data_IF_752518612461
#
_entry.id   IF_752518612461
#
_cell.length_a   1.000
_cell.length_b   1.000
_cell.length_c   1.000
_cell.angle_alpha   90.00
_cell.angle_beta   90.00
_cell.angle_gamma   90.00
#
_symmetry.space_group_name_H-M   'P 1'
#
loop_
_entity.id
_entity.type
_entity.pdbx_description
1 polymer ?
#
# COMPACT_ATOMS: atom_id res chain seq x y z
N UNK A 1 -6.64 -27.10 7.70
CA UNK A 1 -6.28 -25.54 8.10
C UNK A 1 -5.10 -25.15 7.49
N UNK A 2 -5.09 -24.31 6.32
CA UNK A 2 -4.45 -24.35 5.69
C UNK A 2 -3.67 -22.34 6.35
N UNK A 3 -2.46 -22.21 6.59
CA UNK A 3 -2.00 -21.68 7.06
C UNK A 3 -1.54 -20.10 5.78
N UNK A 4 -2.88 -19.54 5.30
CA UNK A 4 -2.69 -18.42 4.75
C UNK A 4 -1.40 -18.23 4.27
N UNK A 5 -0.74 -18.45 3.50
CA UNK A 5 0.39 -17.39 3.11
C UNK A 5 0.09 -15.82 2.86
N UNK A 6 0.50 -15.38 3.32
CA UNK A 6 0.28 -13.74 3.53
C UNK A 6 0.54 -13.59 2.16
N UNK A 7 -0.47 -12.77 1.61
CA UNK A 7 -0.73 -12.54 0.50
C UNK A 7 0.60 -12.07 -0.52
N UNK A 8 0.87 -12.63 -1.65
CA UNK A 8 1.85 -11.78 -2.70
C UNK A 8 3.01 -11.31 -2.64
N UNK A 9 4.15 -11.56 -1.62
CA UNK A 9 5.33 -11.05 -1.64
C UNK A 9 6.11 -11.81 -2.75
N UNK A 10 6.33 -11.12 -3.84
CA UNK A 10 7.05 -11.58 -4.84
C UNK A 10 8.38 -11.90 -4.58
N UNK A 11 8.74 -12.95 -4.79
CA UNK A 11 10.34 -13.60 -4.70
C UNK A 11 10.94 -12.48 -4.85
N UNK A 12 12.13 -11.66 -4.21
CA UNK A 12 13.18 -11.03 -4.36
C UNK A 12 13.72 -11.05 -5.90
N UNK A 13 13.81 -12.21 -6.16
CA UNK A 13 14.74 -12.89 -7.48
C UNK A 13 13.89 -12.51 -8.60
N UNK A 14 12.50 -12.47 -8.73
CA UNK A 14 11.89 -12.66 -9.73
C UNK A 14 11.39 -10.95 -10.50
N UNK A 15 11.91 -10.23 -9.39
CA UNK A 15 11.77 -8.79 -9.38
C UNK A 15 12.85 -7.95 -9.81
N UNK A 16 14.11 -9.13 -9.13
CA UNK A 16 14.98 -7.86 -9.46
C UNK A 16 15.47 -7.05 -7.97
N UNK A 17 14.02 -6.36 -7.04
CA UNK A 17 14.02 -5.30 -6.37
C UNK A 17 13.53 -6.24 -4.92
N UNK A 18 14.42 -5.34 -3.98
CA UNK A 18 14.55 -5.23 -2.76
C UNK A 18 13.31 -4.75 -1.79
N UNK A 19 13.02 -5.54 -1.11
CA UNK A 19 11.31 -5.23 0.11
C UNK A 19 12.03 -5.35 1.23
N UNK A 20 11.76 -4.69 2.12
CA UNK A 20 11.87 -4.60 3.54
C UNK A 20 10.71 -5.48 3.62
N UNK A 21 10.55 -6.51 4.59
CA UNK A 21 9.55 -7.28 5.06
C UNK A 21 10.03 -6.89 6.71
N UNK A 22 8.54 -6.94 7.10
CA UNK A 22 8.38 -6.64 8.21
C UNK A 22 8.30 -7.50 9.38
N UNK A 23 7.48 -7.40 10.42
CA UNK A 23 7.92 -9.05 11.49
C UNK A 23 8.98 -8.48 12.43
N UNK A 24 10.26 -9.03 12.39
CA UNK A 24 11.17 -8.68 13.67
C UNK A 24 11.90 -7.19 13.84
N UNK A 25 11.89 -7.04 12.56
CA UNK A 25 11.84 -5.26 12.35
C UNK A 25 11.22 -4.47 13.50
N UNK A 26 9.67 -4.72 13.63
CA UNK A 26 9.13 -4.24 14.95
C UNK A 26 9.20 -4.12 16.00
N UNK A 27 10.22 -4.32 16.61
CA UNK A 27 10.41 -4.28 18.23
C UNK A 27 10.46 -2.87 18.40
N UNK A 28 9.62 -2.82 19.72
CA UNK A 28 9.43 -1.11 20.68
C UNK A 28 10.64 -1.21 20.64
N UNK A 29 10.73 0.34 20.46
CA UNK A 29 12.19 1.34 20.39
C UNK A 29 12.40 2.52 20.87
N UNK A 30 12.97 3.11 21.70
CA UNK A 30 12.90 4.62 21.69
C UNK A 30 13.44 5.47 20.94
N UNK A 31 14.05 5.16 19.84
CA UNK A 31 14.74 6.26 18.85
C UNK A 31 13.89 7.26 18.33
N UNK A 32 14.54 8.38 18.37
CA UNK A 32 13.96 9.86 17.90
C UNK A 32 13.26 9.53 16.27
N UNK A 33 11.87 9.48 16.10
CA UNK A 33 11.43 9.71 14.69
C UNK A 33 12.36 10.71 13.53
N UNK A 34 11.88 10.14 12.20
CA UNK A 34 12.07 10.70 11.33
C UNK A 34 11.19 12.06 10.83
N UNK A 35 11.61 13.01 10.89
CA UNK A 35 11.35 13.78 10.39
C UNK A 35 9.82 13.75 9.31
N UNK A 36 9.10 14.83 9.56
CA UNK A 36 7.56 14.28 8.01
C UNK A 36 7.44 13.13 9.18
N UNK A 37 6.28 12.62 8.10
CA UNK A 37 5.17 11.69 8.61
C UNK A 37 6.00 10.36 8.96
N UNK A 38 4.84 9.67 9.93
CA UNK A 38 5.54 8.84 10.77
C UNK A 38 4.03 7.87 11.24
N UNK A 39 4.19 6.11 11.07
CA UNK A 39 3.38 5.76 11.90
C UNK A 39 3.84 5.15 13.03
N UNK A 40 3.13 5.48 14.65
CA UNK A 40 3.58 4.73 15.63
C UNK A 40 2.73 3.80 16.08
N UNK A 41 3.18 2.62 16.15
CA UNK A 41 2.12 1.23 17.20
C UNK A 41 2.30 1.76 18.63
N UNK A 42 1.51 2.08 19.43
CA UNK A 42 1.99 1.95 20.99
C UNK A 42 1.12 0.48 21.28
N UNK A 43 2.06 -0.22 22.26
CA UNK A 43 2.13 -1.30 23.02
C UNK A 43 1.93 -1.72 24.20
N UNK A 44 1.04 -2.91 25.21
CA UNK A 44 1.37 -2.57 26.58
C UNK A 44 3.01 -3.27 27.14
N UNK A 45 3.43 -2.92 28.54
CA UNK A 45 4.70 -3.56 28.71
C UNK A 45 4.28 -5.22 28.85
N UNK A 46 3.36 -5.80 29.13
CA UNK A 46 2.65 -7.08 29.16
C UNK A 46 2.18 -7.71 28.24
N UNK A 47 1.62 -8.94 28.01
CA UNK A 47 1.02 -9.28 26.63
C UNK A 47 -0.23 -8.62 26.16
N UNK A 48 -0.23 -8.54 24.89
CA UNK A 48 -1.59 -7.98 23.93
C UNK A 48 -1.60 -8.72 22.67
N UNK A 49 -2.76 -9.84 22.62
CA UNK A 49 -3.04 -10.15 21.73
C UNK A 49 -3.46 -9.53 20.46
N UNK A 50 -4.30 -8.42 20.30
CA UNK A 50 -4.23 -7.52 19.54
C UNK A 50 -3.01 -7.11 19.35
N UNK A 51 -2.20 -6.72 19.51
CA UNK A 51 -0.90 -6.20 19.20
C UNK A 51 -0.13 -7.25 18.34
N UNK A 52 -0.43 -8.75 18.72
CA UNK A 52 0.16 -9.74 17.92
C UNK A 52 -0.51 -10.22 16.64
N UNK A 53 -1.99 -9.64 16.84
CA UNK A 53 -2.47 -10.74 15.39
C UNK A 53 -2.12 -8.39 14.63
N UNK A 54 -2.27 -7.47 15.15
CA UNK A 54 -2.12 -6.48 14.07
C UNK A 54 -0.70 -6.30 13.49
N UNK A 55 0.17 -7.40 14.24
CA UNK A 55 1.84 -7.53 13.77
C UNK A 55 1.85 -8.24 12.29
N UNK A 56 0.69 -9.32 12.56
CA UNK A 56 0.75 -10.51 11.71
C UNK A 56 -0.48 -10.26 10.37
N UNK A 57 -1.12 -9.30 10.61
CA UNK A 57 -2.18 -8.89 9.14
C UNK A 57 -2.01 -7.75 8.80
N UNK A 58 -0.85 -6.93 9.14
CA UNK A 58 -0.82 -5.30 9.28
C UNK A 58 0.95 -4.89 8.87
N UNK A 59 1.67 -4.70 10.24
CA UNK A 59 2.83 -4.50 9.91
C UNK A 59 3.63 -5.57 9.87
N UNK A 60 3.87 -6.60 9.59
CA UNK A 60 4.71 -7.43 9.35
C UNK A 60 4.88 -7.71 7.60
N UNK A 61 3.46 -7.23 6.77
CA UNK A 61 3.44 -7.02 5.49
C UNK A 61 3.51 -5.97 5.23
N UNK A 62 3.57 -4.53 5.95
CA UNK A 62 3.81 -2.95 5.31
C UNK A 62 5.05 -2.89 4.88
N UNK A 63 5.41 -1.77 3.80
CA UNK A 63 6.66 -2.02 2.89
C UNK A 63 6.55 -0.52 3.06
N UNK A 64 5.42 0.31 2.56
CA UNK A 64 5.26 1.62 2.60
C UNK A 64 6.72 2.75 2.90
N UNK A 65 6.25 3.80 2.10
CA UNK A 65 7.44 4.47 2.62
C UNK A 65 7.53 5.84 3.73
N UNK A 66 5.96 5.74 4.41
CA UNK A 66 6.14 6.42 5.63
C UNK A 66 6.53 5.32 6.77
N UNK A 67 7.64 5.63 6.98
CA UNK A 67 8.08 5.14 8.37
C UNK A 67 7.20 4.41 9.49
N UNK A 68 7.18 3.18 9.78
CA UNK A 68 6.00 2.41 10.97
C UNK A 68 7.05 2.01 11.96
N UNK A 69 7.07 2.55 12.83
CA UNK A 69 7.70 2.05 14.43
C UNK A 69 6.93 1.61 15.64
N UNK A 70 7.27 1.01 16.71
CA UNK A 70 6.19 0.60 17.96
C UNK A 70 7.46 1.20 19.04
N UNK A 71 6.14 1.46 19.54
CA UNK A 71 6.61 2.00 21.33
C UNK A 71 5.85 1.55 22.33
N UNK A 72 6.63 1.20 23.35
CA UNK A 72 6.08 0.59 24.75
C UNK A 72 4.97 2.22 25.02
N UNK A 73 4.00 1.91 26.04
CA UNK A 73 2.96 2.88 26.82
C UNK A 73 3.94 3.61 27.62
N UNK A 74 4.74 3.29 27.83
CA UNK A 74 5.96 4.09 29.20
C UNK A 74 7.13 4.80 28.39
N UNK A 75 6.86 4.87 27.37
CA UNK A 75 8.00 5.31 26.63
C UNK A 75 7.76 6.02 24.80
N UNK A 76 6.94 7.09 25.51
CA UNK A 76 6.02 8.35 24.65
C UNK A 76 7.22 9.60 24.59
N UNK A 77 8.04 9.52 25.12
CA UNK A 77 9.17 10.51 24.87
C UNK A 77 9.28 11.24 23.71
N UNK A 78 9.14 12.57 23.20
CA UNK A 78 8.95 13.08 21.83
C UNK A 78 8.07 13.33 21.47
N UNK A 79 7.02 12.24 21.60
CA UNK A 79 5.59 12.48 20.98
C UNK A 79 4.82 13.37 21.62
N UNK A 80 4.16 14.25 21.08
CA UNK A 80 2.99 15.13 21.07
C UNK A 80 1.47 14.24 20.91
N UNK A 81 1.07 13.37 21.70
CA UNK A 81 -0.12 12.43 21.36
C UNK A 81 -1.66 13.13 22.49
N UNK A 82 -2.56 12.70 21.72
CA UNK A 82 -3.64 13.28 22.17
C UNK A 82 -4.51 12.30 22.56
N UNK A 83 -4.71 11.05 21.45
CA UNK A 83 -5.11 9.90 21.57
C UNK A 83 -4.95 9.10 23.06
N UNK A 84 -5.71 8.53 23.68
CA UNK A 84 -5.44 7.76 25.16
C UNK A 84 -4.76 6.54 24.56
N UNK A 85 -3.93 5.61 25.83
CA UNK A 85 -2.64 4.68 25.40
C UNK A 85 -3.41 3.63 25.64
N UNK A 86 -4.22 3.50 26.96
CA UNK A 86 -4.38 2.41 27.48
C UNK A 86 -4.88 1.05 26.70
N UNK A 87 -5.60 1.60 25.81
CA UNK A 87 -6.48 0.17 24.84
C UNK A 87 -5.06 0.12 23.72
N UNK A 88 -4.72 -1.15 23.76
CA UNK A 88 -3.68 -1.71 22.79
C UNK A 88 -4.16 -2.69 21.88
N UNK A 89 -3.45 -2.44 20.37
CA UNK A 89 -2.13 -1.56 20.02
C UNK A 89 -3.08 0.19 20.17
N UNK A 90 -2.35 1.00 20.30
CA UNK A 90 -2.82 2.59 19.81
C UNK A 90 -2.24 2.48 18.61
N UNK A 91 -2.79 3.11 17.22
CA UNK A 91 -2.06 3.64 15.89
C UNK A 91 -1.88 4.63 15.92
N UNK A 92 -0.96 5.47 15.69
CA UNK A 92 -0.98 6.83 15.68
C UNK A 92 -0.50 7.23 14.59
N UNK A 93 -0.95 8.09 13.88
CA UNK A 93 -0.39 9.11 12.19
C UNK A 93 0.17 10.25 12.96
N UNK A 94 1.74 10.66 13.24
CA UNK A 94 2.35 11.64 13.59
C UNK A 94 2.71 12.52 11.87
N UNK A 95 3.03 13.61 12.50
CA UNK A 95 3.68 14.63 11.64
C UNK A 95 4.57 15.34 12.10
N UNK A 96 5.78 15.32 12.03
CA UNK A 96 6.94 15.68 13.25
C UNK A 96 6.91 15.76 14.15
N UNK A 97 6.41 14.48 14.84
CA UNK A 97 5.88 14.32 16.38
C UNK A 97 5.15 14.54 17.01
N UNK A 98 4.02 14.74 16.65
CA UNK A 98 2.76 15.76 16.76
C UNK A 98 1.35 15.07 16.09
N UNK A 99 0.39 14.30 16.82
CA UNK A 99 -0.41 13.09 16.35
C UNK A 99 -1.39 14.25 15.66
N UNK A 100 -1.51 13.86 14.28
CA UNK A 100 -2.25 13.82 13.18
C UNK A 100 -3.73 13.64 13.62
N UNK A 101 -3.97 12.24 13.55
CA UNK A 101 -5.03 11.09 14.31
C UNK A 101 -4.68 10.28 14.88
N UNK A 102 -5.01 9.55 15.71
CA UNK A 102 -4.91 8.33 16.29
C UNK A 102 -6.27 7.27 16.22
N UNK A 103 -6.03 5.99 16.40
CA UNK A 103 -7.04 4.69 16.50
C UNK A 103 -6.54 3.82 17.76
N UNK A 104 -7.84 4.14 18.71
CA UNK A 104 -7.59 2.87 20.03
C UNK A 104 -7.61 1.29 18.89
N UNK A 105 -7.42 0.42 19.30
CA UNK A 105 -7.54 -0.87 19.44
C UNK A 105 -6.89 -1.30 18.29
N UNK A 106 -7.18 -2.83 17.48
CA UNK A 106 -6.99 -3.66 16.71
C UNK A 106 -7.58 -3.06 15.41
N UNK A 107 -6.91 -2.44 14.32
CA UNK A 107 -7.36 -2.06 12.79
C UNK A 107 -7.26 -3.15 12.06
N UNK A 108 -8.05 -3.71 11.04
CA UNK A 108 -8.44 -4.51 10.00
C UNK A 108 -6.99 -3.93 9.12
N UNK A 109 -6.78 -5.18 7.89
CA UNK A 109 -6.25 -4.14 7.10
C UNK A 109 -6.37 -3.26 6.56
N UNK A 110 -7.84 -3.34 5.93
CA UNK A 110 -8.67 -2.52 5.21
C UNK A 110 -8.50 -1.04 5.81
N UNK A 111 -8.67 -0.99 7.26
CA UNK A 111 -9.49 0.08 7.99
C UNK A 111 -8.15 0.63 7.96
N UNK A 112 -6.81 0.04 8.05
CA UNK A 112 -5.60 0.11 8.46
C UNK A 112 -5.17 1.27 7.39
N UNK A 113 -4.80 0.81 6.30
CA UNK A 113 -4.72 1.46 4.33
C UNK A 113 -5.78 2.16 4.00
N UNK A 114 -6.92 2.40 4.57
CA UNK A 114 -7.93 3.20 4.41
C UNK A 114 -7.33 5.18 5.44
N UNK A 115 -7.31 4.77 6.44
CA UNK A 115 -6.59 5.77 7.23
C UNK A 115 -5.50 5.86 6.74
N UNK A 116 -4.36 5.24 6.10
CA UNK A 116 -3.02 5.98 6.04
C UNK A 116 -3.25 6.33 4.72
N UNK A 117 -4.38 6.38 3.81
CA UNK A 117 -4.87 7.00 2.46
C UNK A 117 -4.93 8.07 3.14
N UNK A 118 -5.74 7.94 3.38
CA UNK A 118 -6.29 9.89 4.22
C UNK A 118 -5.35 10.55 4.67
N UNK A 119 -4.36 10.18 5.62
CA UNK A 119 -2.97 10.86 6.27
C UNK A 119 -1.72 10.78 5.25
N UNK A 120 -1.54 9.96 4.14
CA UNK A 120 -0.62 10.39 2.83
C UNK A 120 -1.13 11.15 1.87
N UNK A 121 -2.23 10.78 1.28
CA UNK A 121 -2.91 11.15 -0.03
C UNK A 121 -4.24 12.40 0.35
N UNK A 122 -4.38 12.57 1.58
CA UNK A 122 -5.52 13.67 2.05
C UNK A 122 -6.93 13.69 0.80
N UNK A 123 -7.30 14.64 0.74
CA UNK A 123 -8.61 14.94 -0.34
C UNK A 123 -7.59 15.29 -1.75
N UNK A 124 -7.04 14.30 -2.68
CA UNK A 124 -6.62 14.31 -3.70
C UNK A 124 -6.90 13.40 -4.83
N UNK A 125 -6.83 13.39 -5.86
CA UNK A 125 -6.85 12.52 -7.02
C UNK A 125 -6.66 10.77 -6.64
N UNK A 126 -5.71 11.16 -6.19
CA UNK A 126 -5.01 9.51 -5.56
C UNK A 126 -6.26 8.94 -4.69
N UNK A 127 -6.48 9.33 -3.67
CA UNK A 127 -7.70 8.93 -2.67
C UNK A 127 -8.62 8.79 -4.03
N UNK A 128 -9.22 9.91 -4.13
CA UNK A 128 -10.49 9.23 -5.05
C UNK A 128 -10.46 7.87 -5.48
N UNK A 129 -9.43 8.07 -6.81
CA UNK A 129 -9.22 6.71 -7.25
C UNK A 129 -9.05 5.45 -6.02
N UNK A 130 -8.20 5.60 -5.44
CA UNK A 130 -7.75 4.11 -4.64
C UNK A 130 -9.12 3.82 -3.63
N UNK A 131 -9.66 4.57 -2.97
CA UNK A 131 -10.67 4.77 -2.29
C UNK A 131 -12.56 5.04 -2.77
N UNK A 132 -12.40 5.46 -3.76
CA UNK A 132 -13.95 6.29 -4.06
C UNK A 132 -13.95 5.50 -5.56
N UNK A 133 -13.11 4.19 -5.95
CA UNK A 133 -13.28 4.04 -7.45
C UNK A 133 -13.45 4.75 -8.20
N UNK A 134 -12.52 5.53 -8.28
CA UNK A 134 -12.37 6.72 -9.55
C UNK A 134 -11.74 6.63 -10.78
N UNK A 135 -11.10 7.15 -11.45
CA UNK A 135 -10.41 6.79 -12.84
C UNK A 135 -9.57 8.31 -13.13
N UNK A 136 -8.29 8.09 -13.14
CA UNK A 136 -7.52 9.13 -13.41
C UNK A 136 -7.68 9.88 -15.14
N UNK A 137 -7.98 11.28 -14.67
CA UNK A 137 -7.84 11.64 -16.15
C UNK A 137 -6.80 10.72 -17.45
N UNK A 138 -7.29 11.11 -18.55
CA UNK A 138 -6.24 10.22 -19.58
C UNK A 138 -5.57 11.31 -19.76
N UNK A 139 -3.88 10.37 -20.09
CA UNK A 139 -3.06 11.38 -20.42
C UNK A 139 -2.51 11.92 -19.23
N UNK A 140 -2.76 11.87 -17.70
CA UNK A 140 -2.53 12.71 -16.60
C UNK A 140 -0.88 12.96 -16.30
N UNK A 141 -0.45 13.81 -15.60
CA UNK A 141 0.75 14.10 -15.39
C UNK A 141 1.53 12.51 -14.92
N UNK A 142 0.84 12.04 -14.04
CA UNK A 142 2.02 10.63 -13.44
C UNK A 142 1.54 9.94 -14.41
N UNK A 143 0.57 9.56 -15.52
CA UNK A 143 1.22 8.51 -16.55
C UNK A 143 2.02 9.06 -17.48
N UNK A 144 2.45 10.07 -17.41
CA UNK A 144 3.04 11.07 -18.79
C UNK A 144 4.85 10.77 -17.98
N UNK A 145 4.68 10.59 -16.54
CA UNK A 145 5.93 10.50 -15.85
C UNK A 145 6.09 8.90 -15.78
N UNK A 146 5.87 7.91 -15.66
CA UNK A 146 5.61 6.38 -15.70
C UNK A 146 5.48 6.17 -16.90
N UNK A 147 4.88 6.21 -18.05
CA UNK A 147 5.08 5.42 -19.16
C UNK A 147 6.45 5.51 -19.40
N UNK A 148 7.04 6.15 -19.75
CA UNK A 148 8.72 6.23 -20.22
C UNK A 148 9.60 5.70 -18.87
N UNK A 149 9.44 5.15 -17.93
CA UNK A 149 10.15 5.19 -16.82
C UNK A 149 11.32 3.50 -17.31
N UNK A 150 12.78 3.43 -16.79
CA UNK A 150 13.53 2.24 -17.03
C UNK A 150 12.73 1.44 -16.46
N UNK A 151 13.45 0.27 -17.10
CA UNK A 151 13.48 -0.90 -16.08
C UNK A 151 12.63 -1.10 -14.79
N UNK A 152 12.04 -1.89 -14.28
CA UNK A 152 11.32 -1.96 -12.81
C UNK A 152 10.40 -2.44 -12.36
N UNK A 153 9.72 -1.70 -11.44
CA UNK A 153 8.17 -2.07 -10.68
C UNK A 153 7.55 -0.83 -10.19
N UNK A 154 6.45 -0.96 -10.94
CA UNK A 154 5.20 -0.31 -9.75
C UNK A 154 4.73 -1.37 -8.59
N UNK A 155 4.56 0.33 -8.26
CA UNK A 155 4.53 -0.72 -6.77
C UNK A 155 3.23 0.03 -5.96
N UNK A 156 2.27 -0.80 -5.02
CA UNK A 156 1.39 -0.01 -4.38
C UNK A 156 1.79 1.07 -3.53
N UNK A 157 1.16 1.99 -3.64
CA UNK A 157 1.30 3.68 -2.90
C UNK A 157 1.11 3.82 -1.64
N UNK A 158 0.75 2.67 -1.04
CA UNK A 158 0.50 3.16 0.76
C UNK A 158 1.19 1.75 0.96
N UNK A 159 0.84 0.64 0.64
CA UNK A 159 1.81 -0.82 1.14
C UNK A 159 3.18 -0.89 0.80
N UNK A 160 3.46 -0.35 -0.43
CA UNK A 160 4.71 -0.69 -0.97
C UNK A 160 5.12 -1.77 -1.55
N UNK A 161 3.85 -2.58 -1.80
CA UNK A 161 4.17 -4.27 -2.33
C UNK A 161 4.15 -3.86 -3.42
N UNK A 162 4.84 -4.69 -4.71
CA UNK A 162 5.16 -5.02 -5.89
C UNK A 162 3.20 -5.23 -6.31
N UNK A 163 3.01 -4.14 -7.62
CA UNK A 163 2.10 -4.53 -8.27
C UNK A 163 2.32 -4.77 -9.81
N UNK A 164 2.91 -4.39 -10.71
CA UNK A 164 3.06 -4.23 -12.01
C UNK A 164 4.77 -4.22 -12.22
N UNK A 165 5.04 -5.03 -13.36
CA UNK A 165 6.87 -5.35 -14.02
C UNK A 165 6.87 -4.31 -14.65
N UNK A 166 7.79 -3.77 -15.63
CA UNK A 166 7.82 -2.73 -16.95
C UNK A 166 7.98 -4.16 -17.94
N UNK A 167 8.62 -4.97 -17.97
CA UNK A 167 8.54 -6.41 -18.47
C UNK A 167 7.33 -7.10 -19.56
N UNK A 168 5.98 -6.47 -18.52
CA UNK A 168 4.80 -6.83 -19.07
C UNK A 168 3.98 -5.21 -19.31
N UNK A 169 4.57 -4.06 -19.31
CA UNK A 169 4.14 -3.03 -19.92
C UNK A 169 4.07 -3.06 -21.70
N UNK A 170 3.55 -2.11 -21.92
CA UNK A 170 3.00 -2.07 -23.67
C UNK A 170 2.35 -0.76 -23.46
N UNK A 171 2.47 -0.33 -24.81
CA UNK A 171 2.13 0.80 -25.15
C UNK A 171 0.43 0.60 -26.18
N UNK A 172 -0.40 1.40 -24.96
CA UNK A 172 -2.04 0.66 -25.48
C UNK A 172 -2.30 1.76 -26.68
N UNK A 173 -1.93 3.14 -26.32
CA UNK A 173 -2.93 4.33 -26.36
C UNK A 173 -4.02 5.00 -25.94
N UNK A 174 -4.19 3.99 -25.00
CA UNK A 174 -5.42 4.56 -24.18
C UNK A 174 -5.27 6.01 -23.30
N UNK A 175 -4.10 5.83 -22.87
CA UNK A 175 -3.90 7.56 -22.09
C UNK A 175 -3.91 6.54 -20.43
N UNK A 176 -3.62 5.44 -20.35
CA UNK A 176 -3.35 4.82 -18.86
C UNK A 176 -2.35 4.00 -19.30
N UNK A 177 -1.49 3.47 -17.87
CA UNK A 177 -0.37 2.20 -17.96
C UNK A 177 -1.23 1.26 -18.18
N UNK A 178 -0.44 0.56 -18.85
CA UNK A 178 -1.09 -0.91 -19.43
C UNK A 178 -0.12 -2.04 -19.19
N UNK A 179 -0.94 -3.27 -18.90
CA UNK A 179 0.29 -4.44 -18.67
C UNK A 179 -0.58 -5.60 -19.11
N UNK A 180 0.18 -6.40 -19.52
CA UNK A 180 -0.66 -7.76 -19.70
C UNK A 180 -0.76 -8.50 -19.07
N UNK A 181 0.08 -8.95 -17.63
CA UNK A 181 -0.18 -9.16 -16.28
C UNK A 181 0.09 -8.76 -15.17
N UNK A 182 -0.61 -8.51 -14.54
CA UNK A 182 0.10 -8.31 -12.54
C UNK A 182 1.97 -8.90 -12.70
N UNK A 183 1.85 -8.52 -10.95
CA UNK A 183 3.24 -9.48 -10.14
C UNK A 183 2.14 -10.53 -9.83
N UNK A 184 2.15 -11.58 -9.95
CA UNK A 184 1.53 -13.22 -9.46
C UNK A 184 1.53 -12.80 -8.11
N UNK A 185 0.33 -13.07 -7.35
CA UNK A 185 -0.96 -12.41 -6.31
C UNK A 185 -0.69 -11.47 -5.73
N UNK A 186 -0.33 -10.39 -6.84
CA UNK A 186 -0.55 -8.98 -6.10
C UNK A 186 -1.62 -8.53 -6.44
N UNK A 187 -2.83 -8.79 -7.13
CA UNK A 187 -3.98 -8.39 -7.29
C UNK A 187 -5.01 -9.26 -7.18
N UNK A 188 -6.30 -8.63 -7.03
CA UNK A 188 -7.56 -9.91 -7.28
C UNK A 188 -8.19 -9.17 -7.97
N UNK A 189 -9.20 -9.58 -8.48
CA UNK A 189 -10.55 -9.04 -9.52
C UNK A 189 -11.80 -9.25 -8.80
N UNK A 190 -12.59 -8.21 -9.33
CA UNK A 190 -14.07 -7.65 -8.68
C UNK A 190 -14.86 -7.26 -10.18
N UNK A 191 -15.76 -8.35 -9.92
CA UNK A 191 -16.52 -7.42 -10.93
C UNK A 191 -17.32 -6.13 -10.69
N UNK A 192 -17.87 -5.56 -11.46
CA UNK A 192 -17.90 -4.14 -11.58
C UNK A 192 -18.91 -3.72 -12.77
N UNK A 193 -20.15 -3.52 -12.31
CA UNK A 193 -20.78 -3.10 -12.95
C UNK A 193 -21.70 -1.55 -13.28
N UNK A 194 -20.88 -1.05 -12.50
CA UNK A 194 -20.98 0.65 -12.49
C UNK A 194 -21.86 1.56 -14.19
N UNK A 195 -22.26 2.40 -14.16
CA UNK A 195 -22.60 2.89 -15.35
C UNK A 195 -23.51 2.25 -16.28
N UNK A 196 -23.48 1.34 -16.13
CA UNK A 196 -24.54 -0.19 -16.88
C UNK A 196 -23.67 -0.53 -17.73
N UNK A 197 -22.37 -0.73 -17.40
CA UNK A 197 -21.39 -1.39 -18.17
C UNK A 197 -21.15 -2.92 -17.34
N UNK A 198 -19.90 -3.91 -17.98
CA UNK A 198 -19.83 -4.95 -17.20
C UNK A 198 -18.17 -4.97 -17.34
N UNK A 199 -17.77 -4.30 -16.27
CA UNK A 199 -16.38 -4.58 -16.54
C UNK A 199 -15.68 -5.50 -15.06
N UNK A 200 -14.31 -5.95 -15.34
CA UNK A 200 -13.81 -6.21 -14.15
C UNK A 200 -12.54 -5.40 -13.48
N UNK A 201 -12.84 -4.95 -12.33
CA UNK A 201 -12.11 -4.28 -11.64
C UNK A 201 -11.09 -4.87 -10.83
N UNK A 202 -9.52 -4.18 -11.29
CA UNK A 202 -8.57 -4.60 -10.41
C UNK A 202 -8.24 -4.32 -8.99
N UNK A 203 -8.03 -4.91 -8.05
CA UNK A 203 -7.30 -4.21 -6.95
C UNK A 203 -6.28 -4.61 -6.63
N UNK A 204 -5.66 -4.05 -5.26
CA UNK A 204 -4.82 -4.53 -4.37
C UNK A 204 -4.57 -5.61 -3.52
N UNK A 205 -4.42 -6.80 -3.32
CA UNK A 205 -4.24 -7.44 -2.08
C UNK A 205 -3.57 -7.17 -1.14
N UNK A 206 -2.73 -6.42 -1.15
CA UNK A 206 -1.99 -6.07 0.10
C UNK A 206 -3.11 -4.50 1.21
N UNK A 207 -3.54 -3.98 0.02
CA UNK A 207 -4.02 -2.42 1.04
C UNK A 207 -5.53 -2.17 0.37
N UNK A 208 -6.06 -3.25 -0.58
CA UNK A 208 -7.16 -3.05 -1.04
C UNK A 208 -7.62 -1.84 -1.89
N UNK A 209 -7.01 -1.38 -2.58
CA UNK A 209 -7.26 -0.23 -3.34
C UNK A 209 -7.34 -0.63 -4.43
N UNK A 210 -8.65 0.62 -4.96
CA UNK A 210 -8.84 0.30 -6.56
C UNK A 210 -7.47 0.43 -7.00
N UNK A 211 -7.31 -0.14 -8.35
CA UNK A 211 -5.88 -0.20 -9.25
C UNK A 211 -6.49 0.43 -10.74
N UNK A 212 -7.84 -0.04 -10.93
CA UNK A 212 -8.08 0.15 -12.81
C UNK A 212 -8.96 -1.39 -12.80
N UNK A 213 -9.11 -1.30 -13.88
CA UNK A 213 -9.83 -2.85 -14.77
C UNK A 213 -8.60 -3.70 -15.99
N UNK A 214 -9.53 -4.94 -15.45
CA UNK A 214 -8.97 -6.12 -16.92
C UNK A 214 -9.92 -6.04 -18.25
N UNK A 215 -9.11 -5.80 -19.68
CA UNK A 215 -9.93 -6.24 -20.33
C UNK A 215 -9.25 -7.52 -20.76
N UNK A 216 -9.76 -7.93 -22.16
CA UNK A 216 -9.26 -9.56 -23.16
C UNK A 216 -9.32 -8.58 -24.18
N UNK A 217 -8.67 -7.53 -24.53
CA UNK A 217 -8.23 -7.08 -25.92
C UNK A 217 -6.75 -6.48 -25.68
N UNK A 218 -5.42 -6.93 -25.16
CA UNK A 218 -4.51 -7.02 -24.50
C UNK A 218 -3.67 -7.57 -26.23
N UNK A 219 -2.45 -7.33 -26.70
CA UNK A 219 -1.33 -7.69 -27.46
C UNK A 219 -1.12 -9.26 -27.46
N UNK A 220 -1.25 -10.02 -28.60
CA UNK A 220 -1.00 -11.30 -28.78
C UNK A 220 -1.82 -12.13 -28.01
N UNK A 221 -3.42 -11.92 -27.79
CA UNK A 221 -4.39 -12.48 -27.24
C UNK A 221 -4.28 -12.56 -25.67
N UNK A 222 -3.33 -11.58 -25.46
CA UNK A 222 -3.29 -11.65 -23.90
C UNK A 222 -4.16 -10.31 -23.51
N UNK A 223 -4.62 -10.25 -21.93
CA UNK A 223 -5.62 -9.88 -21.18
C UNK A 223 -4.55 -8.08 -21.38
N UNK A 224 -5.20 -6.97 -21.45
CA UNK A 224 -4.85 -5.67 -20.94
C UNK A 224 -5.37 -5.16 -19.89
N UNK A 225 -4.43 -4.85 -18.68
CA UNK A 225 -4.39 -4.40 -17.53
C UNK A 225 -4.11 -2.56 -17.41
N UNK A 226 -5.46 -1.99 -17.28
CA UNK A 226 -5.39 -0.78 -17.83
C UNK A 226 -5.89 0.04 -16.33
N UNK A 227 -4.66 0.47 -15.43
CA UNK A 227 -4.29 1.02 -14.11
C UNK A 227 -3.88 2.07 -14.58
N UNK A 228 -4.84 3.27 -13.39
CA UNK A 228 -4.84 4.52 -12.88
C UNK A 228 -2.97 4.73 -11.96
N UNK A 229 -2.73 5.63 -12.86
CA UNK A 229 -0.46 5.94 -12.27
C UNK A 229 -0.69 6.12 -10.87
N UNK A 230 -1.85 7.23 -10.36
CA UNK A 230 -1.95 7.99 -9.31
C UNK A 230 -1.50 7.33 -8.21
N UNK A 231 -2.08 6.02 -8.04
CA UNK A 231 -1.93 4.82 -7.03
C UNK A 231 -1.00 4.09 -6.96
N UNK A 232 0.03 4.26 -8.00
CA UNK A 232 1.50 3.60 -8.17
C UNK A 232 2.80 4.30 -7.49
N UNK A 233 3.70 3.95 -7.13
CA UNK A 233 5.11 4.80 -6.92
C UNK A 233 5.70 3.56 -7.89
N UNK A 234 7.12 3.88 -9.01
CA UNK A 234 8.04 3.23 -9.28
C UNK A 234 9.56 3.00 -8.54
N UNK A 235 9.61 1.98 -8.49
CA UNK A 235 11.29 1.19 -7.79
C UNK A 235 12.27 0.99 -9.18
N UNK A 236 13.10 1.60 -9.63
CA UNK A 236 14.25 0.86 -10.90
C UNK A 236 14.34 -0.36 -9.92
N UNK A 237 14.30 -1.24 -11.17
CA UNK A 237 15.15 -2.66 -11.19
C UNK A 237 16.98 -2.28 -11.04
N UNK A 238 17.51 -2.98 -10.11
CA UNK A 238 18.89 -2.78 -9.72
C UNK A 238 19.73 -1.74 -9.20
N UNK A 239 18.44 -0.63 -8.78
CA UNK A 239 18.80 0.93 -8.73
C UNK A 239 18.57 0.62 -6.91
N UNK A 240 19.44 1.50 -6.50
CA UNK A 240 19.36 1.18 -4.78
C UNK A 240 18.60 2.73 -4.77
#
# INVERSE_FOLDING_TARGET
>A
LGKGKGGGIVPEHSTGVKFVRGGNQFKPDNKPLKVGKNIVVIEPEGFCPYCNKFREDVSNNYAGNIPLSYRKASNLEGLSIKTPTWATPTILFLENGSEVFGYQGYLTPKEFYKALGFFKLGDSEAYRVAFNEGTDARFCKEYEIFKNTPDGIFIDKLSGKPLFDTRDRFVSRSGWLSFTRPVEGSVYEKPDNSYGMRRTEIRSVSSDIHLGHVFDDGPKGMPRYCINATVLEFVPRGGV
#
